data_IF_545615374354
#
_entry.id   IF_545615374354
#
_cell.length_a   1.000
_cell.length_b   1.000
_cell.length_c   1.000
_cell.angle_alpha   90.00
_cell.angle_beta   90.00
_cell.angle_gamma   90.00
#
_symmetry.space_group_name_H-M   'P 1'
#
loop_
_entity.id
_entity.type
_entity.pdbx_description
1 polymer ?
#
# COMPACT_ATOMS: atom_id res chain seq x y z
N UNK A 1 -2.17 9.36 3.42
CA UNK A 1 -0.70 9.73 3.32
C UNK A 1 -0.63 8.26 2.81
N UNK A 2 0.05 7.62 1.68
CA UNK A 2 0.15 5.51 1.11
C UNK A 2 1.37 5.23 2.21
N UNK A 3 1.45 4.40 3.03
CA UNK A 3 2.17 3.77 3.73
C UNK A 3 2.99 2.85 2.67
N UNK A 4 4.25 3.14 2.82
CA UNK A 4 5.39 1.85 2.21
C UNK A 4 6.17 1.34 3.23
N UNK A 5 6.10 -0.31 3.65
CA UNK A 5 7.04 -0.93 4.51
C UNK A 5 8.07 -0.47 3.81
N UNK A 6 8.80 -0.61 4.81
CA UNK A 6 10.41 -0.06 4.45
C UNK A 6 11.34 -1.57 4.38
N UNK A 7 12.05 -2.04 3.71
CA UNK A 7 12.43 -3.17 4.07
C UNK A 7 13.74 -3.39 4.83
N UNK A 8 13.85 -4.52 5.37
CA UNK A 8 14.58 -4.67 6.78
C UNK A 8 15.96 -4.71 5.59
N UNK A 9 17.00 -3.84 6.54
CA UNK A 9 18.14 -3.80 5.90
C UNK A 9 18.68 -1.95 4.92
N UNK A 10 17.09 -1.61 4.26
CA UNK A 10 17.11 -0.28 3.80
C UNK A 10 17.55 0.90 5.19
N UNK A 11 18.60 1.52 5.11
CA UNK A 11 18.64 2.79 6.31
C UNK A 11 18.87 4.10 5.13
N UNK A 12 17.40 4.81 5.55
CA UNK A 12 18.18 6.00 5.22
C UNK A 12 19.25 6.84 5.71
N UNK A 13 19.40 7.86 4.82
CA UNK A 13 20.79 8.10 5.39
C UNK A 13 20.64 9.10 6.47
N UNK A 14 22.00 9.55 7.23
CA UNK A 14 21.73 10.07 8.71
C UNK A 14 21.98 11.56 8.51
N UNK A 15 22.77 11.53 6.68
CA UNK A 15 22.92 13.07 6.65
C UNK A 15 21.77 13.91 6.19
N UNK A 16 21.45 15.28 6.80
CA UNK A 16 20.01 15.56 6.59
C UNK A 16 20.12 16.14 5.10
N UNK A 17 21.26 17.05 4.21
CA UNK A 17 21.01 16.89 3.19
C UNK A 17 20.35 15.78 2.28
N UNK A 18 21.29 14.80 2.22
CA UNK A 18 20.88 13.22 1.64
C UNK A 18 19.34 13.11 1.65
N UNK A 19 19.11 13.12 3.48
CA UNK A 19 17.87 12.47 3.70
C UNK A 19 16.90 13.40 2.96
N UNK A 20 16.90 14.88 2.80
CA UNK A 20 15.94 15.49 2.27
C UNK A 20 16.07 15.00 0.76
N UNK A 21 16.90 15.19 -0.11
CA UNK A 21 17.31 15.26 -1.38
C UNK A 21 16.67 13.42 -1.72
N UNK A 22 16.56 12.16 -0.92
CA UNK A 22 15.87 10.93 -0.97
C UNK A 22 14.28 11.41 -0.31
N UNK A 23 13.89 12.19 0.29
CA UNK A 23 12.47 12.54 0.42
C UNK A 23 12.19 13.22 -0.93
N UNK A 24 12.80 14.20 -1.68
CA UNK A 24 12.29 14.88 -3.06
C UNK A 24 11.74 14.28 -3.79
N UNK A 25 13.22 13.15 -4.25
CA UNK A 25 12.91 12.27 -4.96
C UNK A 25 11.94 11.11 -4.87
N UNK A 26 11.52 10.90 -3.83
CA UNK A 26 10.48 10.03 -3.39
C UNK A 26 9.19 10.71 -3.65
N UNK A 27 9.12 12.19 -3.16
CA UNK A 27 7.83 13.02 -3.34
C UNK A 27 7.12 13.10 -4.74
N UNK A 28 8.42 13.59 -5.72
CA UNK A 28 8.01 13.85 -7.45
C UNK A 28 8.36 12.36 -7.79
N UNK A 29 8.38 11.24 -7.44
CA UNK A 29 8.19 9.82 -8.22
C UNK A 29 6.47 9.67 -8.06
N UNK A 30 6.41 9.80 -6.32
CA UNK A 30 5.20 9.69 -6.11
C UNK A 30 4.22 10.16 -6.85
N UNK A 31 4.79 11.30 -7.05
CA UNK A 31 3.45 12.93 -7.66
C UNK A 31 3.44 12.36 -9.12
N UNK A 32 4.21 11.84 -10.19
CA UNK A 32 4.68 11.35 -11.05
C UNK A 32 4.07 10.25 -11.58
N UNK A 33 3.70 8.98 -10.95
CA UNK A 33 3.38 8.03 -11.04
C UNK A 33 1.85 8.48 -10.48
N UNK A 34 1.40 9.14 -9.85
CA UNK A 34 0.27 9.44 -9.16
C UNK A 34 -0.88 9.76 -10.64
N UNK A 35 -0.22 11.23 -11.34
CA UNK A 35 -0.94 12.14 -12.66
C UNK A 35 -0.79 11.06 -13.69
N UNK A 36 0.03 9.96 -13.84
CA UNK A 36 0.21 9.02 -14.99
C UNK A 36 -1.16 7.99 -14.86
N UNK A 37 -1.43 7.60 -13.96
CA UNK A 37 -2.36 6.59 -13.23
C UNK A 37 -3.81 7.72 -14.23
N UNK A 38 -3.52 8.76 -13.25
CA UNK A 38 -4.73 9.35 -13.11
C UNK A 38 -5.17 9.97 -14.84
N UNK A 39 -4.47 9.89 -15.21
CA UNK A 39 -4.47 9.94 -17.27
C UNK A 39 -4.61 9.00 -17.84
N UNK A 40 -4.68 8.03 -17.20
CA UNK A 40 -5.00 6.73 -18.22
C UNK A 40 -6.32 6.38 -18.35
N UNK A 41 -7.08 5.35 -19.32
CA UNK A 41 -8.71 5.48 -19.63
C UNK A 41 -8.73 4.00 -18.74
N UNK A 42 -7.77 3.18 -19.18
CA UNK A 42 -7.70 2.19 -18.77
C UNK A 42 -6.94 1.64 -17.73
N UNK A 43 -6.70 -0.08 -16.91
CA UNK A 43 -6.07 0.13 -16.45
C UNK A 43 -4.45 -0.90 -16.99
N UNK A 44 -4.83 -1.41 -18.14
CA UNK A 44 -3.41 -1.49 -18.66
C UNK A 44 -2.71 0.01 -19.14
N UNK A 45 -3.56 0.80 -19.59
CA UNK A 45 -2.77 1.98 -19.88
C UNK A 45 -2.33 2.74 -18.77
N UNK A 46 -2.83 2.70 -17.51
CA UNK A 46 -2.43 2.84 -16.45
C UNK A 46 -1.11 2.65 -15.56
N UNK A 47 -1.26 0.77 -15.65
CA UNK A 47 0.24 0.07 -15.52
C UNK A 47 1.28 0.63 -16.65
N UNK A 48 1.38 0.86 -17.50
CA UNK A 48 2.32 0.94 -18.44
C UNK A 48 2.51 2.69 -17.96
N UNK A 49 1.88 3.36 -18.00
CA UNK A 49 2.27 4.74 -17.57
C UNK A 49 2.58 5.25 -16.28
N UNK A 50 2.44 4.46 -15.20
CA UNK A 50 2.64 4.14 -13.90
C UNK A 50 4.63 3.76 -13.96
N UNK A 51 4.82 2.58 -14.40
CA UNK A 51 6.05 1.88 -15.41
C UNK A 51 7.05 2.74 -15.44
N UNK A 52 6.39 3.47 -16.60
CA UNK A 52 7.31 4.62 -17.35
C UNK A 52 7.71 5.49 -16.91
N UNK A 53 6.62 6.17 -15.71
CA UNK A 53 6.82 7.11 -14.40
C UNK A 53 7.81 7.03 -13.53
N UNK A 54 7.49 5.68 -12.89
CA UNK A 54 8.52 5.48 -11.72
C UNK A 54 10.17 5.45 -12.45
N UNK A 55 10.18 4.91 -13.63
CA UNK A 55 11.33 4.54 -14.04
C UNK A 55 11.93 5.99 -14.86
N UNK A 56 11.36 7.21 -14.84
CA UNK A 56 11.78 8.56 -14.74
C UNK A 56 12.56 9.11 -13.45
N UNK A 57 12.12 8.37 -12.38
CA UNK A 57 12.82 8.51 -10.92
C UNK A 57 13.96 7.65 -10.32
N UNK A 58 14.87 7.59 -10.80
CA UNK A 58 16.05 6.46 -10.68
C UNK A 58 16.99 6.66 -9.13
N UNK A 59 16.34 7.86 -8.75
CA UNK A 59 16.74 8.40 -7.35
C UNK A 59 15.65 7.15 -6.21
N UNK A 60 14.45 6.91 -6.94
CA UNK A 60 13.45 6.72 -5.86
C UNK A 60 14.14 5.17 -5.70
N UNK A 61 14.21 4.85 -4.51
CA UNK A 61 14.12 3.17 -3.90
C UNK A 61 13.28 2.35 -4.80
N UNK A 62 13.46 0.91 -5.88
CA UNK A 62 12.65 0.11 -6.10
C UNK A 62 11.16 0.07 -5.44
N UNK A 63 11.56 -0.82 -4.14
CA UNK A 63 10.77 -1.18 -3.44
C UNK A 63 9.54 -0.10 -3.39
N UNK A 64 9.97 1.09 -3.15
CA UNK A 64 8.91 2.11 -2.85
C UNK A 64 8.31 2.17 -4.28
N UNK A 65 8.92 1.84 -5.21
CA UNK A 65 8.28 2.02 -6.85
C UNK A 65 7.11 1.11 -6.83
N UNK A 66 7.26 -0.20 -6.63
CA UNK A 66 6.77 -1.57 -6.97
C UNK A 66 5.58 -1.00 -5.99
N UNK A 67 5.49 -0.50 -4.31
CA UNK A 67 4.61 -0.94 -3.40
C UNK A 67 3.67 0.49 -4.19
N UNK A 68 3.97 1.69 -4.41
CA UNK A 68 3.55 2.66 -4.49
C UNK A 68 2.66 2.32 -5.55
N UNK A 69 3.27 1.85 -6.92
CA UNK A 69 2.25 1.42 -7.80
C UNK A 69 0.82 0.57 -7.73
N UNK A 70 1.22 -0.30 -6.64
CA UNK A 70 0.32 -1.66 -6.29
C UNK A 70 -0.58 -1.18 -6.04
N UNK A 71 -0.17 -0.39 -4.78
CA UNK A 71 -1.32 0.58 -3.87
C UNK A 71 -2.34 1.29 -4.90
N UNK A 72 -1.72 1.97 -5.75
CA UNK A 72 -2.67 3.19 -6.67
C UNK A 72 -3.10 2.35 -7.65
N UNK A 73 -2.48 1.47 -7.92
CA UNK A 73 -3.42 0.25 -9.22
C UNK A 73 -4.41 -0.26 -8.23
N UNK A 74 -4.19 -0.68 -7.07
CA UNK A 74 -5.46 -1.58 -6.42
C UNK A 74 -6.66 -0.73 -5.99
N UNK A 75 -6.10 0.38 -5.65
CA UNK A 75 -7.08 1.26 -4.94
C UNK A 75 -7.39 2.58 -6.06
N UNK A 76 -7.69 2.69 -7.54
CA UNK A 76 -8.03 3.75 -7.79
C UNK A 76 -8.39 3.26 -9.31
N UNK A 77 -7.72 1.60 -10.10
CA UNK A 77 -7.89 0.97 -10.94
C UNK A 77 -8.55 0.05 -11.49
N UNK A 78 -7.90 -0.98 -10.34
CA UNK A 78 -8.31 -2.47 -10.25
C UNK A 78 -9.72 -3.06 -9.53
N UNK A 79 -9.74 -2.41 -8.23
CA UNK A 79 -10.71 -3.03 -7.24
C UNK A 79 -11.88 -2.01 -7.64
N UNK A 80 -12.27 -0.88 -8.44
CA UNK A 80 -13.37 0.11 -8.17
C UNK A 80 -14.52 -0.97 -9.28
N UNK A 81 -15.82 -1.03 -9.30
CA UNK A 81 -16.61 -1.46 -10.15
C UNK A 81 -16.77 -3.18 -9.23
N UNK A 82 -16.95 -3.52 -11.30
CA UNK A 82 -17.25 -5.32 -10.82
C UNK A 82 -15.96 -5.88 -11.32
N UNK A 83 -14.69 -5.97 -10.90
CA UNK A 83 -13.65 -6.37 -11.32
C UNK A 83 -13.91 -8.02 -11.53
N UNK A 84 -14.57 -8.64 -11.13
CA UNK A 84 -15.07 -10.33 -11.03
C UNK A 84 -15.50 -11.00 -12.80
N UNK A 85 -16.26 -9.78 -13.49
CA UNK A 85 -16.30 -9.75 -15.04
C UNK A 85 -15.62 -9.74 -15.83
N UNK A 86 -13.74 -9.59 -15.42
CA UNK A 86 -12.66 -8.85 -16.25
C UNK A 86 -11.61 -10.39 -15.92
N UNK A 87 -11.17 -11.56 -16.54
CA UNK A 87 -10.21 -12.70 -15.80
C UNK A 87 -8.73 -11.52 -15.98
N UNK A 88 -8.62 -10.91 -17.10
CA UNK A 88 -7.22 -10.39 -17.19
C UNK A 88 -6.66 -9.06 -15.98
N UNK A 89 -8.23 -8.76 -15.21
CA UNK A 89 -8.18 -7.94 -14.44
C UNK A 89 -8.07 -8.82 -12.98
N UNK A 90 -8.98 -9.52 -12.84
CA UNK A 90 -8.63 -10.32 -11.47
C UNK A 90 -6.76 -11.07 -11.73
N UNK A 91 -6.33 -11.20 -12.97
CA UNK A 91 -4.74 -11.98 -12.34
C UNK A 91 -4.06 -10.28 -11.87
N UNK A 92 -4.03 -9.38 -12.90
CA UNK A 92 -3.71 -7.48 -11.89
C UNK A 92 -4.08 -7.65 -10.47
N UNK A 93 -5.03 -7.93 -9.77
CA UNK A 93 -5.41 -7.55 -8.92
C UNK A 93 -4.39 -8.65 -8.11
N UNK A 94 -4.40 -9.94 -8.38
CA UNK A 94 -3.45 -11.16 -7.87
C UNK A 94 -2.05 -10.67 -7.87
N UNK A 95 -1.81 -10.08 -8.65
CA UNK A 95 0.07 -9.71 -9.30
C UNK A 95 0.00 -8.29 -8.77
N UNK A 96 -0.72 -7.92 -7.55
CA UNK A 96 -0.46 -6.55 -7.05
C UNK A 96 -0.54 -6.64 -5.72
N UNK A 97 -2.00 -7.59 -5.02
CA UNK A 97 -1.90 -7.91 -4.05
C UNK A 97 -0.52 -8.92 -3.49
N UNK A 98 0.03 -9.51 -4.18
CA UNK A 98 1.14 -10.53 -3.88
C UNK A 98 2.40 -9.22 -3.59
N UNK A 99 2.89 -8.37 -4.64
CA UNK A 99 3.72 -7.40 -4.45
C UNK A 99 3.63 -6.69 -3.25
N UNK A 100 2.69 -6.32 -2.72
CA UNK A 100 2.59 -5.42 -1.48
C UNK A 100 2.18 -6.61 -0.29
N UNK A 101 1.87 -8.15 -0.63
CA UNK A 101 2.64 -8.86 0.72
C UNK A 101 4.00 -9.46 0.73
N UNK A 102 4.67 -9.72 -0.48
CA UNK A 102 5.39 -10.08 -0.74
C UNK A 102 6.87 -8.36 0.14
N UNK A 103 6.19 -7.30 -0.02
CA UNK A 103 7.32 -6.18 0.55
C UNK A 103 6.85 -6.23 2.05
N UNK A 104 5.79 -6.69 2.73
CA UNK A 104 4.76 -6.85 3.89
C UNK A 104 4.61 -5.42 4.21
N UNK A 105 3.81 -4.88 3.37
CA UNK A 105 2.78 -4.02 3.50
C UNK A 105 1.86 -3.79 4.35
N UNK A 106 1.73 -2.71 5.40
CA UNK A 106 0.70 -2.81 6.35
C UNK A 106 -0.68 -2.46 5.65
N UNK A 107 -0.85 -2.49 4.59
CA UNK A 107 -2.10 -2.11 3.74
C UNK A 107 -3.62 -3.00 3.73
N UNK A 108 -3.24 -3.58 5.27
CA UNK A 108 -4.28 -4.77 5.86
C UNK A 108 -5.75 -4.97 4.96
N UNK A 109 -6.16 -3.03 4.70
CA UNK A 109 -7.48 -2.98 4.47
C UNK A 109 -7.59 -3.00 2.85
N UNK A 110 -6.45 -2.62 2.08
CA UNK A 110 -6.29 -2.62 0.85
C UNK A 110 -6.61 -4.01 0.55
N UNK A 111 -5.37 -4.96 1.03
CA UNK A 111 -5.21 -6.51 0.94
C UNK A 111 -6.79 -7.53 1.00
N UNK A 112 -7.18 -7.14 1.96
CA UNK A 112 -8.52 -7.71 2.89
C UNK A 112 -9.61 -7.39 1.64
N UNK A 113 -9.87 -6.19 0.89
CA UNK A 113 -10.35 -6.11 -0.48
C UNK A 113 -10.51 -6.88 -1.85
N UNK A 114 -9.18 -7.04 -1.80
CA UNK A 114 -8.57 -7.39 -2.99
C UNK A 114 -8.72 -9.32 -2.78
N UNK A 115 -8.50 -9.82 -1.28
CA UNK A 115 -8.71 -11.10 -1.07
C UNK A 115 -10.08 -11.47 -1.16
N UNK A 116 -10.95 -10.36 -0.99
CA UNK A 116 -12.67 -11.03 -1.35
C UNK A 116 -12.70 -10.82 -2.60
N UNK A 117 -12.23 -10.01 -3.13
CA UNK A 117 -12.55 -10.31 -4.72
C UNK A 117 -11.86 -11.53 -6.02
N UNK A 118 -10.84 -12.19 -4.72
CA UNK A 118 -9.95 -13.09 -5.56
C UNK A 118 -10.61 -14.28 -4.92
N UNK A 119 -11.25 -14.47 -3.75
CA UNK A 119 -11.73 -16.09 -3.19
C UNK A 119 -12.12 -16.68 -3.72
N UNK A 120 -12.85 -16.26 -4.64
CA UNK A 120 -13.72 -17.04 -5.58
C UNK A 120 -12.88 -17.60 -6.98
N UNK A 121 -11.52 -16.93 -6.85
CA UNK A 121 -10.87 -17.32 -8.10
C UNK A 121 -9.54 -18.24 -7.63
N UNK A 122 -9.10 -18.03 -6.44
CA UNK A 122 -7.80 -18.60 -5.92
C UNK A 122 -7.84 -19.55 -5.43
N UNK A 123 -7.14 -20.72 -4.72
CA UNK A 123 -7.53 -21.68 -3.92
C UNK A 123 -7.30 -21.58 -2.35
N UNK A 124 -8.24 -21.78 -1.22
CA UNK A 124 -8.16 -21.15 -0.28
C UNK A 124 -7.01 -21.19 0.59
N UNK A 125 -6.06 -21.99 0.23
CA UNK A 125 -4.81 -22.27 0.83
C UNK A 125 -3.98 -20.57 0.79
N UNK A 126 -3.95 -20.50 -0.57
CA UNK A 126 -3.42 -19.06 -1.05
C UNK A 126 -4.10 -18.13 -0.69
N UNK A 127 -5.36 -18.26 -0.33
CA UNK A 127 -6.16 -16.77 0.13
C UNK A 127 -5.31 -16.88 1.41
N UNK A 128 -5.61 -17.92 2.64
CA UNK A 128 -5.31 -18.05 3.93
C UNK A 128 -3.53 -17.66 4.22
N UNK A 129 -2.91 -17.57 3.02
CA UNK A 129 -1.46 -17.89 3.50
C UNK A 129 -1.42 -16.51 3.24
N UNK A 130 -2.14 -15.81 1.95
CA UNK A 130 -1.78 -14.25 1.69
C UNK A 130 -2.21 -13.36 2.57
N UNK A 131 -3.61 -13.84 3.26
CA UNK A 131 -4.19 -13.07 4.62
C UNK A 131 -3.55 -13.33 5.62
N UNK A 132 -2.70 -14.15 5.91
CA UNK A 132 -1.88 -14.56 7.26
C UNK A 132 -0.94 -13.77 7.22
N UNK A 133 0.04 -13.08 6.51
CA UNK A 133 1.27 -12.54 6.20
C UNK A 133 0.78 -10.99 5.80
N UNK A 134 0.03 -10.76 5.45
CA UNK A 134 -0.78 -9.60 5.68
C UNK A 134 -1.38 -8.74 6.59
N UNK A 135 -1.80 -9.84 7.18
CA UNK A 135 -2.13 -9.55 9.02
C UNK A 135 -1.18 -9.50 9.82
N UNK A 136 0.44 -10.57 9.50
CA UNK A 136 1.50 -10.34 10.61
C UNK A 136 1.90 -8.83 10.60
N UNK A 137 1.74 -8.37 8.99
CA UNK A 137 2.45 -6.72 8.63
C UNK A 137 1.79 -6.04 9.04
N UNK A 138 0.19 -5.91 9.33
CA UNK A 138 -0.38 -4.58 9.84
C UNK A 138 -0.41 -4.71 11.22
N UNK A 139 -0.07 -6.19 11.96
CA UNK A 139 0.09 -6.19 13.47
C UNK A 139 1.49 -5.47 13.64
N UNK A 140 2.20 -5.58 13.40
CA UNK A 140 3.93 -5.44 13.30
C UNK A 140 3.95 -3.81 12.88
N UNK A 141 3.12 -3.34 12.06
CA UNK A 141 2.85 -2.23 11.62
C UNK A 141 2.42 -1.27 12.91
N UNK A 142 0.85 -1.78 13.02
CA UNK A 142 0.60 -1.01 14.61
C UNK A 142 1.44 -1.12 15.72
N UNK A 143 2.08 -2.39 15.98
CA UNK A 143 3.28 -2.29 17.48
C UNK A 143 3.89 -0.91 17.17
N UNK A 144 4.78 -1.05 15.78
CA UNK A 144 5.84 0.15 15.71
C UNK A 144 5.12 1.45 16.05
N UNK A 145 4.22 1.79 15.21
CA UNK A 145 3.16 2.94 15.54
C UNK A 145 2.73 3.21 17.08
N UNK A 146 2.63 2.35 17.45
CA UNK A 146 2.29 2.27 19.31
C UNK A 146 2.50 1.91 20.32
N UNK A 147 4.35 1.80 19.98
CA UNK A 147 5.41 1.35 21.09
C UNK A 147 6.06 2.60 21.21
N UNK A 148 5.05 3.51 21.70
CA UNK A 148 5.34 4.79 22.53
C UNK A 148 4.46 4.91 23.67
N UNK A 149 4.75 5.45 24.59
CA UNK A 149 3.97 5.65 25.94
C UNK A 149 2.93 7.09 25.50
N UNK A 150 1.65 6.51 25.36
CA UNK A 150 0.84 7.45 24.85
C UNK A 150 0.40 8.12 24.03
N UNK A 151 1.04 7.12 22.99
CA UNK A 151 1.20 7.11 21.01
C UNK A 151 -0.10 6.01 20.71
N UNK A 152 -1.29 5.26 21.62
CA UNK A 152 -2.26 4.34 21.28
C UNK A 152 -2.70 5.42 20.19
N UNK A 153 -4.06 4.73 19.32
CA UNK A 153 -4.95 5.32 18.30
C UNK A 153 -5.69 6.64 18.57
N UNK A 154 -6.13 6.97 19.92
CA UNK A 154 -7.01 8.30 20.48
C UNK A 154 -5.52 9.11 20.49
N UNK A 155 -4.86 8.84 20.98
CA UNK A 155 -3.83 10.29 20.53
C UNK A 155 -2.91 10.66 19.09
N UNK A 156 -2.96 9.18 18.50
CA UNK A 156 -2.76 9.51 16.91
C UNK A 156 -4.01 10.22 15.98
N UNK A 157 -5.27 10.46 16.48
CA UNK A 157 -6.39 10.93 16.39
C UNK A 157 -6.14 12.57 16.78
N UNK A 158 -5.90 12.43 17.82
CA UNK A 158 -5.51 14.09 18.48
C UNK A 158 -4.01 14.74 17.85
N UNK A 159 -3.43 13.90 17.46
CA UNK A 159 -2.28 14.71 16.63
C UNK A 159 -2.72 15.08 15.08
N UNK A 160 -2.97 13.89 15.01
CA UNK A 160 -3.78 13.99 13.60
C UNK A 160 -4.70 15.59 13.02
N UNK A 161 -5.59 15.40 13.93
CA UNK A 161 -6.70 16.42 14.14
C UNK A 161 -5.94 17.99 13.70
N UNK A 162 -4.85 18.04 14.42
CA UNK A 162 -3.99 19.25 14.32
C UNK A 162 -3.20 19.60 13.38
N UNK A 163 -3.02 18.73 12.47
CA UNK A 163 -2.06 18.79 10.58
C UNK A 163 -3.06 18.83 9.76
N UNK A 164 -2.97 19.61 9.02
CA UNK A 164 -3.45 19.37 7.28
C UNK A 164 -3.51 17.99 6.50
N UNK A 165 -4.43 17.17 6.45
CA UNK A 165 -4.28 15.99 5.76
C UNK A 165 -3.78 15.00 7.05
N UNK A 166 -4.32 15.03 8.39
CA UNK A 166 -3.76 14.36 9.46
C UNK A 166 -5.28 13.14 9.22
N UNK A 167 -6.44 13.80 8.74
CA UNK A 167 -7.88 12.40 8.38
C UNK A 167 -7.40 11.58 7.58
N UNK A 168 -6.70 11.44 6.50
CA UNK A 168 -6.42 10.71 5.58
C UNK A 168 -5.04 9.53 6.37
N UNK A 169 -4.44 9.70 7.63
CA UNK A 169 -3.77 9.11 8.21
C UNK A 169 -4.44 8.56 9.37
N UNK A 170 -5.42 8.93 10.05
CA UNK A 170 -6.64 8.34 10.78
C UNK A 170 -7.18 7.18 10.14
N UNK A 171 -7.65 7.55 8.50
CA UNK A 171 -8.28 6.70 7.87
C UNK A 171 -7.56 5.37 7.20
N UNK A 172 -6.06 5.97 7.18
CA UNK A 172 -5.22 4.66 6.69
C UNK A 172 -4.85 4.02 7.72
N UNK A 173 -4.78 4.59 9.17
CA UNK A 173 -4.55 3.30 10.28
C UNK A 173 -5.81 2.36 10.58
N UNK A 174 -6.84 3.49 11.01
CA UNK A 174 -8.58 2.59 10.60
C UNK A 174 -8.76 1.19 9.35
N UNK A 175 -8.24 1.51 8.40
CA UNK A 175 -8.51 0.64 7.43
C UNK A 175 -7.71 -0.46 7.74
N UNK A 176 -5.89 0.01 8.18
CA UNK A 176 -5.15 -0.70 8.78
C UNK A 176 -5.81 -2.17 9.98
N UNK A 177 -6.33 -1.61 10.88
CA UNK A 177 -6.99 -2.14 12.30
C UNK A 177 -7.79 -3.21 11.62
N UNK A 178 -8.94 -2.62 10.97
CA UNK A 178 -10.08 -3.17 10.45
C UNK A 178 -9.66 -4.19 9.10
N UNK A 179 -9.47 -4.07 8.66
CA UNK A 179 -8.39 -5.08 7.92
C UNK A 179 -7.56 -6.56 8.35
N UNK A 180 -6.86 -5.64 9.08
CA UNK A 180 -6.48 -6.90 10.02
C UNK A 180 -7.68 -8.06 10.96
N UNK A 181 -8.46 -7.39 11.03
CA UNK A 181 -9.62 -8.06 12.17
C UNK A 181 -10.10 -9.22 10.94
N UNK A 182 -10.15 -8.39 10.20
CA UNK A 182 -10.96 -9.06 8.74
C UNK A 182 -10.13 -10.31 8.47
N UNK A 183 -8.84 -9.98 8.33
CA UNK A 183 -7.59 -11.19 7.77
C UNK A 183 -7.47 -12.67 8.51
N UNK A 184 -7.47 -11.77 9.80
CA UNK A 184 -7.51 -12.75 11.08
C UNK A 184 -9.03 -13.83 11.03
N UNK A 185 -9.88 -13.49 10.71
CA UNK A 185 -10.75 -14.55 10.84
C UNK A 185 -10.94 -15.55 9.38
N UNK A 186 -9.91 -15.11 8.81
CA UNK A 186 -10.08 -16.48 7.23
C UNK A 186 -8.65 -17.74 7.27
N UNK A 187 -8.01 -17.39 8.46
CA UNK A 187 -6.60 -18.73 8.96
C UNK A 187 -6.93 -18.94 10.41
#
# INVERSE_FOLDING_TARGET
MLVTAVPDGYHESEDPDARHEGFKARSAMRSAVRYAIGGAETWQEAHVAAERAAAQHPNAPAFEKEQYIAILMLETQLLPGSPETDPDRLDAIGDYTEVLVRHRNPTAGLIDRALSTLEAHWPTERVATTASTAYAAAERYVEIKTDCDGCGLESIRASAARVSGGDAVVRSLQSTLDGSASLRARF
#
